data_IF_733262507418
#
_entry.id   IF_733262507418
#
_cell.length_a   1.000
_cell.length_b   1.000
_cell.length_c   1.000
_cell.angle_alpha   90.00
_cell.angle_beta   90.00
_cell.angle_gamma   90.00
#
_symmetry.space_group_name_H-M   'P 1'
#
loop_
_entity.id
_entity.type
_entity.pdbx_description
1 polymer ?
#
# COMPACT_ATOMS: atom_id res chain seq x y z
N UNK A 1 2.49 -8.02 0.85
CA UNK A 1 2.22 -9.65 1.79
C UNK A 1 1.01 -9.35 2.24
N UNK A 2 0.22 -10.73 2.99
CA UNK A 2 -1.09 -10.44 3.71
C UNK A 2 -0.82 -9.66 4.69
N UNK A 3 -0.32 -10.03 5.30
CA UNK A 3 0.59 -9.06 6.87
C UNK A 3 0.09 -7.79 6.19
N UNK A 4 1.11 -7.44 5.32
CA UNK A 4 0.60 -5.82 5.25
C UNK A 4 -0.59 -5.22 4.90
N UNK A 5 -1.32 -5.79 3.66
CA UNK A 5 -2.44 -5.80 3.57
C UNK A 5 -3.49 -5.97 4.69
N UNK A 6 -3.29 -6.62 5.43
CA UNK A 6 -3.86 -6.74 6.60
C UNK A 6 -3.83 -5.45 7.61
N UNK A 7 -3.36 -5.08 7.69
CA UNK A 7 -2.47 -3.49 9.12
C UNK A 7 -2.53 -2.80 8.19
N UNK A 8 -2.69 -2.39 6.89
CA UNK A 8 -3.23 -1.21 6.29
C UNK A 8 -4.38 -1.16 6.49
N UNK A 9 -5.04 -1.97 6.04
CA UNK A 9 -6.72 -2.30 6.13
C UNK A 9 -7.51 -1.75 7.41
N UNK A 10 -6.54 -2.95 8.42
CA UNK A 10 -7.00 -2.43 10.17
C UNK A 10 -6.70 -0.97 10.47
N UNK A 11 -5.61 -0.36 9.96
CA UNK A 11 -5.51 1.22 10.45
C UNK A 11 -6.08 2.45 9.95
N UNK A 12 -6.32 1.61 8.61
CA UNK A 12 -7.25 2.91 7.56
C UNK A 12 -9.05 2.57 8.62
N UNK A 13 -9.21 1.92 8.80
CA UNK A 13 -10.63 1.45 9.49
C UNK A 13 -10.80 1.84 11.16
N UNK A 14 -9.56 2.50 11.69
CA UNK A 14 -9.85 2.97 12.90
C UNK A 14 -9.79 4.40 12.79
N UNK A 15 -9.55 4.74 11.76
CA UNK A 15 -9.72 6.55 11.24
C UNK A 15 -10.71 6.65 10.59
N UNK A 16 -11.79 5.63 10.33
CA UNK A 16 -12.95 5.56 9.76
C UNK A 16 -13.05 5.43 8.09
N UNK A 17 -11.56 5.22 7.16
CA UNK A 17 -11.92 4.97 6.11
C UNK A 17 -11.60 3.19 5.69
N UNK A 18 -12.79 3.07 4.83
CA UNK A 18 -12.55 1.34 4.14
C UNK A 18 -12.17 1.34 3.22
N UNK A 19 -11.31 0.16 3.07
CA UNK A 19 -10.41 0.03 1.47
C UNK A 19 -10.73 -1.51 1.45
N UNK A 20 -10.69 -1.32 0.35
CA UNK A 20 -10.52 -2.90 -0.27
C UNK A 20 -8.89 -3.42 -0.65
N UNK A 21 -8.30 -4.33 -0.76
CA UNK A 21 -7.30 -4.92 -0.37
C UNK A 21 -7.11 -6.03 -1.50
N UNK A 22 -6.23 -6.01 -2.61
CA UNK A 22 -6.01 -6.86 -3.75
C UNK A 22 -4.37 -7.39 -3.32
N UNK A 23 -3.95 -8.72 -3.40
CA UNK A 23 -2.52 -8.26 -3.39
C UNK A 23 -2.26 -9.26 -5.42
N UNK A 24 -1.10 -9.04 -5.64
CA UNK A 24 -0.73 -8.85 -6.94
C UNK A 24 0.80 -9.66 -7.10
N UNK A 25 1.40 -10.34 -8.11
CA UNK A 25 2.64 -10.81 -8.17
C UNK A 25 3.09 -8.97 -9.02
N UNK A 26 4.56 -8.80 -8.33
CA UNK A 26 5.55 -7.61 -9.18
C UNK A 26 5.01 -7.17 -10.55
N UNK A 27 5.37 -8.25 -11.60
CA UNK A 27 5.19 -8.51 -13.07
C UNK A 27 4.18 -8.07 -13.44
N UNK A 28 2.83 -8.25 -12.82
CA UNK A 28 1.56 -8.06 -13.05
C UNK A 28 0.99 -6.29 -12.77
N UNK A 29 1.69 -5.64 -11.80
CA UNK A 29 1.43 -4.49 -11.43
C UNK A 29 1.14 -3.36 -12.68
N UNK A 30 2.05 -3.42 -13.38
CA UNK A 30 1.78 -2.34 -14.52
C UNK A 30 0.51 -2.24 -15.67
N UNK A 31 0.36 -3.30 -15.67
CA UNK A 31 -1.20 -3.34 -16.11
C UNK A 31 -2.43 -3.87 -14.92
N UNK A 32 -2.71 -3.54 -13.79
CA UNK A 32 -3.41 -3.50 -13.16
C UNK A 32 -3.59 -2.19 -11.95
N UNK A 33 -2.04 -1.67 -11.69
CA UNK A 33 -2.03 -0.27 -10.71
C UNK A 33 -3.56 0.82 -10.78
N UNK A 34 -3.65 0.96 -12.45
CA UNK A 34 -4.18 1.78 -12.71
C UNK A 34 -5.71 1.80 -11.93
N UNK A 35 -6.46 0.73 -11.79
CA UNK A 35 -7.44 0.16 -11.25
C UNK A 35 -7.42 0.65 -9.69
N UNK A 36 -6.59 1.16 -9.24
CA UNK A 36 -5.92 1.19 -7.86
C UNK A 36 -5.89 3.17 -7.30
N UNK A 37 -6.18 2.94 -6.12
CA UNK A 37 -5.55 4.00 -5.59
C UNK A 37 -4.15 4.81 -5.15
N UNK A 38 -3.86 3.36 -4.69
CA UNK A 38 -2.57 3.49 -4.02
C UNK A 38 -1.60 1.47 -3.88
N UNK A 39 -0.36 1.59 -4.08
CA UNK A 39 0.73 0.40 -4.55
C UNK A 39 1.46 0.54 -2.93
N UNK A 40 1.11 -0.39 -2.58
CA UNK A 40 2.07 -0.75 -0.99
C UNK A 40 2.96 -1.88 -1.69
N UNK A 41 4.15 -1.47 -1.59
CA UNK A 41 5.25 -2.89 -2.25
C UNK A 41 5.90 -3.08 -1.03
N UNK A 42 6.56 -4.31 -0.71
CA UNK A 42 7.49 -4.55 0.32
C UNK A 42 8.83 -4.93 -0.71
N UNK A 43 8.63 -5.33 -2.01
CA UNK A 43 9.92 -5.45 -2.57
C UNK A 43 10.24 -4.41 -3.20
N UNK A 44 11.15 -4.17 -4.07
CA UNK A 44 11.72 -2.71 -4.67
C UNK A 44 10.96 -3.37 -6.29
N UNK A 45 10.05 -2.00 -6.48
CA UNK A 45 9.46 -1.96 -7.66
C UNK A 45 9.75 -0.46 -8.84
N UNK A 46 10.23 -0.81 -10.07
CA UNK A 46 10.53 0.36 -10.40
C UNK A 46 9.78 0.37 -11.91
N UNK A 47 8.71 -0.40 -11.87
CA UNK A 47 7.85 -0.30 -13.14
C UNK A 47 6.82 1.04 -12.87
N UNK A 48 6.28 1.48 -14.01
CA UNK A 48 5.77 2.28 -14.38
C UNK A 48 4.28 2.26 -13.68
N UNK A 49 3.32 3.18 -12.90
CA UNK A 49 2.10 3.29 -12.11
C UNK A 49 0.75 4.41 -12.74
N UNK A 50 1.63 4.94 -13.33
CA UNK A 50 0.71 5.85 -14.39
C UNK A 50 0.15 7.02 -13.73
N UNK A 51 1.18 7.44 -12.68
CA UNK A 51 0.48 8.25 -11.77
C UNK A 51 -0.27 7.61 -10.20
N UNK A 52 0.15 6.42 -10.16
CA UNK A 52 -0.29 5.85 -8.77
C UNK A 52 0.45 5.89 -8.02
N UNK A 53 0.11 6.51 -6.56
CA UNK A 53 1.52 6.65 -5.48
C UNK A 53 1.59 5.06 -4.93
N UNK A 54 3.00 5.21 -5.20
CA UNK A 54 4.19 4.09 -3.99
C UNK A 54 4.62 4.21 -2.90
N UNK A 55 4.07 3.08 -2.31
CA UNK A 55 4.83 3.72 -0.80
C UNK A 55 5.15 2.29 -0.31
N UNK A 56 6.51 2.30 -0.03
CA UNK A 56 7.12 1.03 0.23
C UNK A 56 7.03 0.36 1.75
N UNK A 57 6.43 -0.86 1.76
CA UNK A 57 5.54 -1.23 2.93
C UNK A 57 6.67 -2.06 3.84
N UNK A 58 7.62 -1.82 3.39
CA UNK A 58 8.66 -2.74 4.27
C UNK A 58 9.14 -2.46 5.99
N UNK A 59 8.87 -1.00 6.17
CA UNK A 59 8.53 -0.90 7.11
C UNK A 59 7.09 -1.38 8.28
N UNK A 60 6.29 -1.30 7.52
CA UNK A 60 5.00 -1.70 8.12
C UNK A 60 5.17 -3.35 8.27
N UNK A 61 5.52 -4.41 7.52
CA UNK A 61 6.33 -5.63 7.98
C UNK A 61 7.44 -5.83 8.96
N UNK A 62 8.12 -4.75 9.36
CA UNK A 62 9.35 -4.83 10.39
C UNK A 62 8.64 -4.25 11.39
N UNK A 63 8.08 -3.09 11.37
CA UNK A 63 7.27 -2.79 12.41
C UNK A 63 8.13 -1.28 12.90
N UNK A 64 9.43 -1.07 12.02
CA UNK A 64 10.20 0.12 12.30
C UNK A 64 9.77 1.42 11.37
N UNK A 65 9.50 2.06 12.13
CA UNK A 65 8.56 3.26 11.24
C UNK A 65 7.56 3.11 10.81
N UNK A 66 6.61 1.96 10.98
CA UNK A 66 5.59 1.76 10.48
C UNK A 66 4.58 3.00 10.74
N UNK A 67 3.94 3.63 11.61
CA UNK A 67 3.68 4.52 11.95
C UNK A 67 3.96 5.54 10.73
N UNK A 68 5.10 6.58 10.96
CA UNK A 68 4.84 7.21 9.95
C UNK A 68 4.57 6.92 8.30
N UNK A 69 4.92 5.43 7.88
CA UNK A 69 4.39 4.62 6.58
C UNK A 69 2.48 4.56 6.71
N UNK A 70 2.30 4.11 7.80
CA UNK A 70 0.74 4.30 7.57
C UNK A 70 -0.05 5.86 7.72
N UNK A 71 0.82 6.73 8.35
CA UNK A 71 0.40 7.71 7.89
C UNK A 71 0.59 8.57 6.43
N UNK A 72 1.50 8.07 6.14
CA UNK A 72 1.45 8.73 4.72
C UNK A 72 0.17 7.55 3.85
N UNK A 73 -0.09 6.96 4.33
CA UNK A 73 -1.13 6.16 3.49
C UNK A 73 -2.32 7.05 3.82
N UNK A 74 -2.48 7.35 5.24
CA UNK A 74 -3.81 7.68 5.28
C UNK A 74 -4.01 9.16 4.49
N UNK A 75 -2.59 10.44 5.21
CA UNK A 75 -2.88 10.99 4.02
C UNK A 75 -3.21 11.26 2.38
N UNK A 76 -2.82 10.09 1.92
CA UNK A 76 -2.92 10.06 0.20
C UNK A 76 -4.44 9.31 -0.13
N UNK A 77 -5.24 8.90 0.63
CA UNK A 77 -6.56 8.81 0.83
C UNK A 77 -7.56 9.61 1.39
N UNK A 78 -7.45 10.69 2.04
CA UNK A 78 -7.82 11.02 3.08
C UNK A 78 -8.95 12.45 2.01
#
# INVERSE_FOLDING_TARGET
STVVATKVREYLQQHGIDVSTTQTKLMEVPGKVQDYDLLVTTGQFDGQTGGVPVIKGMPILTGIGADQTMEEILNLLK
#
